data_IF_948545689714
#
_entry.id   IF_948545689714
#
_cell.length_a   1.000
_cell.length_b   1.000
_cell.length_c   1.000
_cell.angle_alpha   90.00
_cell.angle_beta   90.00
_cell.angle_gamma   90.00
#
_symmetry.space_group_name_H-M   'P 1'
#
loop_
_entity.id
_entity.type
_entity.pdbx_description
1 polymer ?
#
# COMPACT_ATOMS: atom_id res chain seq x y z
N UNK A 1 -41.24 -9.80 37.49
CA UNK A 1 -41.58 -11.16 36.14
C UNK A 1 -41.72 -9.66 35.06
N UNK A 2 -40.39 -9.58 34.14
CA UNK A 2 -40.16 -8.99 33.10
C UNK A 2 -41.41 -9.43 31.94
N UNK A 3 -42.29 -8.13 31.74
CA UNK A 3 -43.54 -8.58 30.56
C UNK A 3 -42.40 -9.01 28.72
N UNK A 4 -43.35 -10.01 28.60
CA UNK A 4 -42.54 -10.61 27.65
C UNK A 4 -42.27 -10.31 26.22
N UNK A 5 -43.23 -9.01 26.13
CA UNK A 5 -42.56 -7.85 24.71
C UNK A 5 -41.53 -7.13 25.47
N UNK A 6 -41.11 -6.94 26.34
CA UNK A 6 -39.87 -6.23 27.07
C UNK A 6 -38.52 -7.05 26.70
N UNK A 7 -38.54 -8.38 27.34
CA UNK A 7 -37.91 -9.20 26.79
C UNK A 7 -37.79 -9.71 25.36
N UNK A 8 -38.42 -9.74 24.15
CA UNK A 8 -38.49 -9.48 22.97
C UNK A 8 -38.01 -8.49 22.80
N UNK A 9 -38.02 -7.21 22.96
CA UNK A 9 -37.80 -6.21 22.53
C UNK A 9 -35.61 -5.87 22.99
N UNK A 10 -35.46 -6.37 24.57
CA UNK A 10 -33.90 -6.73 24.48
C UNK A 10 -33.37 -7.77 23.34
N UNK A 11 -33.63 -8.89 23.52
CA UNK A 11 -33.38 -9.52 22.47
C UNK A 11 -33.06 -9.21 20.96
N UNK A 12 -33.67 -8.36 20.24
CA UNK A 12 -33.90 -7.79 19.18
C UNK A 12 -33.11 -7.12 19.07
N UNK A 13 -32.85 -6.23 20.21
CA UNK A 13 -31.92 -4.82 20.54
C UNK A 13 -30.39 -5.60 20.10
N UNK A 14 -30.07 -6.63 21.29
CA UNK A 14 -29.02 -7.64 21.38
C UNK A 14 -28.79 -7.49 19.86
N UNK A 15 -29.45 -8.67 19.22
CA UNK A 15 -29.36 -9.20 18.11
C UNK A 15 -28.85 -8.52 16.79
N UNK A 16 -29.78 -6.93 16.84
CA UNK A 16 -29.67 -5.78 15.89
C UNK A 16 -28.24 -5.62 16.43
N UNK A 17 -27.67 -4.95 17.39
CA UNK A 17 -26.13 -4.65 17.49
C UNK A 17 -25.37 -5.56 17.27
N UNK A 18 -25.23 -7.12 17.48
CA UNK A 18 -24.52 -8.12 17.29
C UNK A 18 -24.24 -8.41 15.60
N UNK A 19 -25.29 -7.89 14.79
CA UNK A 19 -25.59 -8.11 13.37
C UNK A 19 -24.79 -6.79 12.59
N UNK A 20 -24.86 -5.95 13.41
CA UNK A 20 -24.70 -4.32 12.65
C UNK A 20 -22.91 -4.01 13.31
N UNK A 21 -22.83 -4.46 14.29
CA UNK A 21 -21.55 -4.24 14.61
C UNK A 21 -20.63 -5.36 14.58
N UNK A 22 -20.61 -6.58 14.43
CA UNK A 22 -19.79 -7.81 14.04
C UNK A 22 -20.17 -8.60 12.82
N UNK A 23 -21.33 -9.24 12.74
CA UNK A 23 -21.52 -9.80 11.44
C UNK A 23 -21.25 -9.22 9.98
N UNK A 24 -21.86 -7.76 10.14
CA UNK A 24 -21.46 -6.96 8.50
C UNK A 24 -20.53 -6.93 8.34
N UNK A 25 -19.01 -6.01 9.13
CA UNK A 25 -17.85 -6.14 9.69
C UNK A 25 -17.19 -7.20 8.87
N UNK A 26 -17.44 -8.20 9.87
CA UNK A 26 -16.57 -9.35 9.44
C UNK A 26 -16.92 -9.69 7.79
N UNK A 27 -18.19 -10.11 7.79
CA UNK A 27 -18.63 -10.43 6.31
C UNK A 27 -18.10 -9.57 5.39
N UNK A 28 -18.26 -7.86 5.68
CA UNK A 28 -17.60 -7.17 4.57
C UNK A 28 -16.21 -7.60 4.23
N UNK A 29 -15.26 -7.85 5.35
CA UNK A 29 -13.88 -8.16 5.48
C UNK A 29 -13.50 -9.48 4.35
N UNK A 30 -14.56 -10.22 4.83
CA UNK A 30 -14.37 -11.83 4.11
C UNK A 30 -14.52 -11.84 2.49
N UNK A 31 -15.43 -10.75 2.37
CA UNK A 31 -15.88 -10.84 0.52
C UNK A 31 -14.70 -10.05 0.19
N UNK A 32 -14.34 -8.83 0.84
CA UNK A 32 -13.32 -8.23 0.29
C UNK A 32 -11.93 -9.08 0.34
N UNK A 33 -11.89 -9.71 0.99
CA UNK A 33 -10.47 -11.11 1.29
C UNK A 33 -10.42 -11.61 -0.08
N UNK A 34 -11.46 -12.43 -0.09
CA UNK A 34 -11.86 -13.97 -0.89
C UNK A 34 -12.47 -13.21 -2.60
N UNK A 35 -13.26 -12.14 -2.56
CA UNK A 35 -13.97 -11.40 -3.61
C UNK A 35 -12.76 -10.84 -4.29
N UNK A 36 -12.36 -10.34 -3.96
CA UNK A 36 -10.62 -9.51 -4.51
C UNK A 36 -9.25 -10.51 -4.28
N UNK A 37 -9.63 -11.63 -3.75
CA UNK A 37 -8.41 -12.78 -4.30
C UNK A 37 -7.22 -11.75 -3.43
N UNK A 38 -7.26 -11.33 -2.49
CA UNK A 38 -5.79 -10.67 -2.29
C UNK A 38 -4.47 -11.15 -2.17
N UNK A 39 -4.49 -12.24 -1.65
CA UNK A 39 -3.41 -13.55 -2.01
C UNK A 39 -2.91 -13.62 -2.99
N UNK A 40 -3.32 -13.33 -4.18
CA UNK A 40 -3.32 -13.92 -5.44
C UNK A 40 -2.12 -12.90 -6.38
N UNK A 41 -2.08 -11.35 -5.49
CA UNK A 41 -1.45 -9.89 -6.31
C UNK A 41 0.11 -10.09 -5.74
N UNK A 42 0.70 -8.88 -5.96
CA UNK A 42 1.91 -8.71 -5.77
C UNK A 42 1.12 -7.55 -4.53
N UNK A 43 1.77 -7.23 -3.57
CA UNK A 43 1.46 -5.81 -2.83
C UNK A 43 3.21 -5.37 -2.19
N UNK A 44 2.91 -4.14 -1.93
CA UNK A 44 4.26 -3.09 -1.47
C UNK A 44 3.97 -3.07 0.01
N UNK A 45 4.83 -2.56 0.74
CA UNK A 45 4.21 -1.80 2.16
C UNK A 45 4.51 -0.34 1.42
N UNK A 46 3.63 0.32 2.68
CA UNK A 46 3.83 2.06 3.04
C UNK A 46 4.55 2.62 4.13
N UNK A 47 5.92 1.99 4.65
CA UNK A 47 6.18 2.67 5.70
C UNK A 47 7.61 1.52 5.48
N UNK A 48 9.16 1.95 5.97
CA UNK A 48 10.49 1.25 6.06
C UNK A 48 9.98 0.01 7.57
N UNK A 49 9.10 0.97 7.73
CA UNK A 49 8.82 0.11 9.44
C UNK A 49 7.92 -1.31 9.19
N UNK A 50 7.11 -1.43 8.06
CA UNK A 50 6.53 -2.53 7.89
C UNK A 50 7.51 -3.32 7.37
N UNK A 51 7.94 -3.18 5.90
CA UNK A 51 8.55 -3.79 5.48
C UNK A 51 9.76 -4.42 6.38
N UNK A 52 10.52 -3.73 7.44
CA UNK A 52 11.57 -4.64 8.16
C UNK A 52 10.90 -5.59 9.09
N UNK A 53 9.59 -5.32 9.76
CA UNK A 53 8.72 -6.10 10.05
C UNK A 53 8.91 -7.59 9.71
N UNK A 54 8.25 -7.30 8.47
CA UNK A 54 8.05 -8.55 7.09
C UNK A 54 9.11 -8.78 6.64
N UNK A 55 10.59 -8.91 7.22
CA UNK A 55 11.57 -9.37 6.79
C UNK A 55 11.88 -9.37 5.36
N UNK A 56 11.24 -8.35 4.70
CA UNK A 56 11.65 -7.65 3.04
C UNK A 56 12.48 -6.71 2.87
N UNK A 57 12.54 -5.93 3.67
CA UNK A 57 13.40 -4.71 3.80
C UNK A 57 14.36 -4.90 3.18
N UNK A 58 14.53 -4.20 1.80
CA UNK A 58 16.18 -4.52 1.21
C UNK A 58 17.05 -3.16 1.90
N UNK A 59 16.97 -2.08 1.21
CA UNK A 59 17.82 -0.93 1.17
C UNK A 59 16.92 0.37 1.32
N UNK A 60 17.02 1.59 1.58
CA UNK A 60 16.97 2.56 1.48
C UNK A 60 17.41 3.29 0.63
N UNK A 61 16.82 4.17 -0.43
CA UNK A 61 17.08 4.65 -1.57
C UNK A 61 17.55 6.28 -1.74
N UNK A 62 18.53 6.99 -2.13
CA UNK A 62 19.06 7.93 -2.06
C UNK A 62 17.75 8.71 -3.34
N UNK A 63 17.23 10.17 -2.34
CA UNK A 63 16.79 11.22 -3.52
C UNK A 63 16.95 12.49 -2.89
N UNK A 64 16.11 13.37 -3.62
CA UNK A 64 16.52 14.62 -3.80
C UNK A 64 14.75 15.04 -4.50
N UNK A 65 14.02 16.09 -2.91
CA UNK A 65 12.61 16.52 -3.32
C UNK A 65 13.30 17.59 -4.01
N UNK A 66 12.76 18.08 -5.52
CA UNK A 66 13.53 19.19 -6.40
C UNK A 66 12.51 19.77 -6.38
N UNK A 67 11.03 19.52 -6.02
CA UNK A 67 10.25 20.41 -5.98
C UNK A 67 8.90 19.93 -5.06
N UNK A 68 8.25 20.56 -4.21
CA UNK A 68 7.23 19.73 -3.29
C UNK A 68 6.00 20.06 -3.73
N UNK A 69 5.75 20.76 -4.61
CA UNK A 69 4.51 21.45 -5.69
C UNK A 69 3.69 22.33 -4.60
N UNK A 70 4.09 22.95 -3.48
CA UNK A 70 4.43 23.90 -2.74
C UNK A 70 3.70 23.47 -1.13
N UNK A 71 3.83 21.72 -1.37
CA UNK A 71 3.25 21.17 0.07
C UNK A 71 4.63 21.37 1.38
N UNK A 72 4.33 21.74 1.93
CA UNK A 72 4.99 22.28 3.15
C UNK A 72 5.11 21.00 4.04
N UNK A 73 6.41 20.81 4.72
CA UNK A 73 6.43 19.83 5.61
C UNK A 73 6.45 17.98 5.13
N UNK A 74 6.61 18.75 3.43
CA UNK A 74 6.85 17.12 2.91
C UNK A 74 7.74 16.07 3.33
N UNK A 75 7.27 14.50 2.99
CA UNK A 75 8.29 14.01 3.50
C UNK A 75 8.21 12.96 2.95
N UNK A 76 9.16 12.02 2.24
CA UNK A 76 9.13 11.16 1.25
C UNK A 76 10.62 10.38 1.46
N UNK A 77 10.31 8.83 1.68
CA UNK A 77 11.62 8.21 1.70
C UNK A 77 11.39 7.18 1.09
N UNK A 78 12.28 7.29 -0.45
CA UNK A 78 11.83 5.73 -1.17
C UNK A 78 12.75 4.62 -0.01
N UNK A 79 12.73 3.11 -0.83
CA UNK A 79 13.10 1.85 -0.41
C UNK A 79 12.54 0.68 -1.37
N UNK A 80 13.93 0.39 -1.08
CA UNK A 80 13.85 -1.31 -2.11
C UNK A 80 13.15 -2.35 -0.99
N UNK A 81 11.96 -3.30 -1.36
CA UNK A 81 11.73 -4.16 -1.02
C UNK A 81 11.27 -5.38 -1.74
N UNK A 82 11.87 -6.57 -0.86
CA UNK A 82 11.55 -8.25 -1.56
C UNK A 82 9.70 -8.03 -2.18
N UNK A 83 9.40 -8.48 -3.12
CA UNK A 83 8.34 -8.83 -3.95
C UNK A 83 7.89 -9.79 -2.98
N UNK A 84 6.68 -9.59 -2.87
CA UNK A 84 5.88 -10.55 -2.13
C UNK A 84 4.12 -10.65 -2.19
N UNK A 85 3.78 -11.27 -1.78
CA UNK A 85 2.16 -11.74 -1.79
C UNK A 85 1.69 -12.03 -0.41
N UNK A 86 0.72 -11.79 0.30
CA UNK A 86 -0.64 -12.14 1.27
C UNK A 86 -0.43 -13.58 0.81
N UNK A 87 -0.64 -13.70 2.70
CA UNK A 87 -1.01 -15.31 3.02
C UNK A 87 -2.15 -15.99 2.61
N UNK A 88 -2.81 -17.03 2.08
CA UNK A 88 -4.33 -17.43 1.44
C UNK A 88 -5.27 -16.40 2.56
N UNK A 89 -5.16 -16.44 3.72
CA UNK A 89 -6.37 -15.92 4.38
C UNK A 89 -6.05 -14.77 5.31
N UNK A 90 -3.87 -14.24 5.43
CA UNK A 90 -4.76 -12.88 6.46
C UNK A 90 -3.68 -12.06 5.91
N UNK A 91 -3.34 -11.12 5.90
CA UNK A 91 -2.73 -9.95 5.38
C UNK A 91 -0.76 -10.18 6.04
N UNK A 92 -1.05 -10.26 7.68
CA UNK A 92 0.35 -11.19 8.29
C UNK A 92 1.30 -12.02 8.01
N UNK A 93 0.44 -12.91 7.07
CA UNK A 93 1.41 -14.01 6.30
C UNK A 93 1.75 -13.43 5.25
N UNK A 94 3.40 -13.19 5.12
CA UNK A 94 4.11 -12.86 4.25
C UNK A 94 4.91 -13.94 3.51
N UNK A 95 4.68 -14.03 1.79
CA UNK A 95 4.83 -14.69 1.07
C UNK A 95 5.78 -14.23 -0.05
N UNK A 96 7.32 -14.52 -0.19
CA UNK A 96 8.16 -13.67 -0.99
C UNK A 96 8.15 -14.37 -2.16
N UNK A 97 7.75 -13.49 -3.30
CA UNK A 97 7.90 -14.01 -4.79
C UNK A 97 9.16 -14.91 -5.47
N UNK A 98 9.67 -16.22 -5.36
CA UNK A 98 10.49 -16.69 -5.80
C UNK A 98 10.25 -17.05 -7.29
N UNK A 99 9.66 -16.55 -8.00
CA UNK A 99 9.59 -17.08 -9.57
C UNK A 99 9.21 -15.67 -10.39
N UNK A 100 9.63 -14.34 -9.97
CA UNK A 100 9.45 -13.54 -10.74
C UNK A 100 10.39 -12.79 -11.55
N UNK A 101 10.42 -12.67 -12.86
CA UNK A 101 11.65 -11.57 -13.55
C UNK A 101 12.19 -10.68 -12.72
N UNK A 102 10.83 -10.00 -11.85
CA UNK A 102 11.21 -8.76 -11.21
C UNK A 102 11.08 -8.62 -9.62
N UNK A 103 11.99 -9.42 -9.40
CA UNK A 103 11.84 -10.13 -7.33
C UNK A 103 12.00 -8.79 -6.15
N UNK A 104 12.09 -7.28 -6.95
CA UNK A 104 11.94 -6.49 -5.79
C UNK A 104 10.49 -5.25 -6.45
N UNK A 105 10.25 -4.55 -5.55
CA UNK A 105 9.88 -3.32 -5.42
C UNK A 105 10.16 -2.12 -4.83
N UNK A 106 9.62 -0.89 -6.12
CA UNK A 106 10.28 0.42 -5.66
C UNK A 106 8.96 1.05 -4.84
N UNK A 107 9.47 1.04 -3.39
CA UNK A 107 8.24 1.51 -2.65
C UNK A 107 8.83 3.38 -1.77
N UNK A 108 7.39 3.81 -1.31
CA UNK A 108 7.94 5.21 -0.31
C UNK A 108 6.89 5.10 0.52
N UNK A 109 7.82 5.66 1.63
CA UNK A 109 7.18 5.96 2.84
C UNK A 109 6.40 7.77 2.59
N UNK A 110 5.34 8.04 2.72
CA UNK A 110 4.86 9.86 2.69
C UNK A 110 4.16 9.90 3.45
N UNK A 111 3.83 10.85 3.99
CA UNK A 111 2.89 11.69 5.50
C UNK A 111 2.06 12.34 4.49
N UNK A 112 1.67 12.25 3.31
CA UNK A 112 0.17 12.74 2.72
C UNK A 112 -0.43 12.05 1.78
N UNK A 113 -0.75 10.62 2.60
CA UNK A 113 -1.09 9.39 1.44
C UNK A 113 -2.60 9.53 0.56
N UNK A 114 -3.25 10.32 0.89
CA UNK A 114 -4.76 10.67 0.57
C UNK A 114 -4.57 11.89 -0.54
N UNK A 115 -3.76 12.94 0.08
CA UNK A 115 -3.97 14.06 -0.31
C UNK A 115 -3.47 14.18 -1.96
N UNK A 116 -1.96 13.39 -2.03
CA UNK A 116 -1.16 13.08 -3.57
C UNK A 116 -1.29 11.99 -4.32
N UNK A 117 -0.85 12.03 -5.53
CA UNK A 117 -0.75 10.99 -6.04
C UNK A 117 0.79 10.83 -6.51
N UNK A 118 1.47 9.83 -6.21
CA UNK A 118 3.07 9.85 -7.05
C UNK A 118 3.23 8.71 -8.22
N UNK A 119 3.57 9.31 -9.27
CA UNK A 119 3.84 8.75 -10.51
C UNK A 119 5.12 8.91 -11.16
N UNK A 120 5.86 7.86 -11.90
CA UNK A 120 7.10 8.10 -12.61
C UNK A 120 6.49 8.89 -13.91
N UNK A 121 7.79 10.22 -14.35
CA UNK A 121 7.81 10.07 -15.56
C UNK A 121 7.77 9.34 -16.24
N UNK A 122 7.12 9.89 -17.78
CA UNK A 122 7.24 8.65 -18.71
C UNK A 122 8.81 8.34 -19.32
N UNK A 123 9.58 9.26 -18.97
CA UNK A 123 11.36 8.87 -19.38
C UNK A 123 11.77 8.04 -18.29
N UNK A 124 11.19 8.04 -16.85
CA UNK A 124 11.32 7.09 -16.07
C UNK A 124 10.71 5.62 -16.01
N UNK A 125 9.64 5.96 -16.44
CA UNK A 125 8.73 4.71 -17.11
C UNK A 125 9.76 4.09 -17.61
N UNK A 126 10.31 4.01 -18.80
CA UNK A 126 11.00 3.57 -20.05
C UNK A 126 11.89 2.64 -19.54
N UNK A 127 12.62 3.56 -18.14
CA UNK A 127 14.18 3.13 -17.48
C UNK A 127 13.82 1.84 -16.20
N UNK A 128 12.23 1.50 -15.73
CA UNK A 128 12.16 1.03 -15.20
C UNK A 128 11.97 -0.49 -15.67
N UNK A 129 12.76 -1.51 -15.05
CA UNK A 129 12.67 -2.81 -15.84
C UNK A 129 11.29 -3.06 -15.68
N UNK A 130 10.38 -2.99 -14.69
CA UNK A 130 8.88 -2.74 -14.94
C UNK A 130 7.84 -2.05 -14.05
N UNK A 131 6.67 -2.05 -14.43
CA UNK A 131 6.07 -1.17 -13.19
C UNK A 131 4.41 -1.18 -13.93
N UNK A 132 3.29 -1.05 -12.95
CA UNK A 132 1.92 -1.23 -13.25
C UNK A 132 1.62 0.34 -12.50
N UNK A 133 0.37 0.68 -12.66
CA UNK A 133 -0.49 1.96 -12.28
C UNK A 133 0.33 2.57 -10.75
N UNK A 134 1.03 2.05 -10.06
CA UNK A 134 1.19 2.48 -9.13
C UNK A 134 2.24 1.85 -8.23
N UNK A 135 3.06 1.36 -8.89
CA UNK A 135 4.32 0.82 -8.39
C UNK A 135 5.42 0.46 -9.67
N UNK A 136 6.75 0.73 -9.05
CA UNK A 136 7.91 0.42 -9.95
C UNK A 136 8.47 -1.37 -9.56
N UNK A 137 8.81 -1.91 -9.96
CA UNK A 137 9.66 -3.05 -10.06
C UNK A 137 11.06 -3.41 -10.75
N UNK A 138 11.96 -3.90 -10.01
CA UNK A 138 13.38 -4.01 -10.74
C UNK A 138 13.64 -5.98 -10.51
N UNK A 139 14.63 -6.32 -11.80
CA UNK A 139 14.91 -6.90 -11.29
C UNK A 139 16.33 -7.17 -10.21
N UNK A 140 17.11 -5.80 -9.72
CA UNK A 140 18.16 -5.73 -9.58
C UNK A 140 17.79 -4.95 -7.57
N UNK A 141 18.79 -5.30 -6.57
CA UNK A 141 18.49 -4.70 -5.75
C UNK A 141 18.74 -3.47 -5.18
N UNK A 142 19.04 -2.65 -6.68
CA UNK A 142 19.37 -1.31 -6.63
C UNK A 142 18.61 -0.38 -7.96
N UNK A 143 18.40 0.14 -8.13
CA UNK A 143 18.25 1.17 -9.50
C UNK A 143 19.60 1.17 -10.02
N UNK A 144 19.05 0.99 -11.70
CA UNK A 144 20.30 1.15 -12.57
C UNK A 144 20.68 2.67 -13.12
N UNK A 145 19.51 2.80 -13.23
CA UNK A 145 19.57 4.44 -13.44
C UNK A 145 18.61 5.14 -12.48
N UNK A 146 18.85 6.70 -12.68
CA UNK A 146 18.05 7.99 -11.75
C UNK A 146 16.40 7.98 -12.24
N UNK A 147 15.70 7.74 -11.39
CA UNK A 147 14.16 7.52 -11.50
C UNK A 147 14.15 8.92 -11.14
N UNK A 148 13.01 9.25 -11.81
CA UNK A 148 11.63 10.56 -11.48
C UNK A 148 10.52 10.51 -11.07
N UNK A 149 10.18 11.00 -9.67
CA UNK A 149 8.42 10.68 -9.43
C UNK A 149 7.80 12.62 -9.64
N UNK A 150 6.98 12.59 -10.46
CA UNK A 150 5.90 13.56 -10.71
C UNK A 150 4.96 13.78 -8.59
N UNK A 151 5.18 14.56 -8.07
CA UNK A 151 4.27 15.24 -6.92
C UNK A 151 3.21 15.65 -7.88
N UNK A 152 1.63 14.95 -8.03
CA UNK A 152 0.48 15.56 -8.01
C UNK A 152 -0.84 15.89 -7.29
N UNK A 153 -1.62 16.57 -6.84
CA UNK A 153 -2.37 16.74 -6.21
C UNK A 153 -3.55 17.96 -6.34
N UNK A 154 -4.23 18.31 -5.20
CA UNK A 154 -5.67 19.68 -6.00
C UNK A 154 -4.79 21.00 -6.06
N UNK A 155 -3.70 20.88 -6.38
CA UNK A 155 -2.87 22.07 -6.94
C UNK A 155 -2.70 22.29 -8.31
N UNK A 156 -2.66 23.15 -8.38
CA UNK A 156 -2.31 23.42 -10.32
C UNK A 156 -0.90 23.22 -10.55
N UNK A 157 -0.08 23.23 -9.53
CA UNK A 157 1.70 22.91 -10.34
C UNK A 157 1.97 21.89 -9.51
N UNK A 158 2.56 20.62 -10.54
CA UNK A 158 2.80 19.55 -9.92
C UNK A 158 4.69 19.64 -9.84
N UNK A 159 4.72 18.79 -8.12
CA UNK A 159 6.35 18.62 -7.98
C UNK A 159 6.92 17.56 -8.74
N UNK A 160 8.34 17.86 -8.10
CA UNK A 160 9.18 16.63 -8.91
C UNK A 160 10.10 16.08 -7.90
N UNK A 161 10.15 14.80 -7.58
CA UNK A 161 11.24 13.84 -6.74
C UNK A 161 12.62 13.28 -7.95
N UNK A 162 13.72 13.24 -7.41
CA UNK A 162 14.25 12.34 -7.52
C UNK A 162 14.69 11.31 -7.34
N UNK A 163 14.82 9.94 -7.12
CA UNK A 163 15.54 9.04 -6.71
C UNK A 163 16.74 8.14 -7.35
N UNK A 164 17.55 7.88 -6.66
CA UNK A 164 18.64 6.76 -7.47
C UNK A 164 19.35 5.96 -6.61
#
# INVERSE_FOLDING_TARGET
MMKKGFKYLIIGTISILFFVYIFLPFASNYIGWYGYSKWKYRHGTDSIQMSKNRNIFIKQLNYKIIDSAGFKNFRFTPYLEKGFKYGKHFSEDTRIIQNSSYPYNICYERNLKDSIVLRFTEDSVKKLDSSDVVWGYSKTPYLKDTLMLIIEGPREHAGLIKIW
#
